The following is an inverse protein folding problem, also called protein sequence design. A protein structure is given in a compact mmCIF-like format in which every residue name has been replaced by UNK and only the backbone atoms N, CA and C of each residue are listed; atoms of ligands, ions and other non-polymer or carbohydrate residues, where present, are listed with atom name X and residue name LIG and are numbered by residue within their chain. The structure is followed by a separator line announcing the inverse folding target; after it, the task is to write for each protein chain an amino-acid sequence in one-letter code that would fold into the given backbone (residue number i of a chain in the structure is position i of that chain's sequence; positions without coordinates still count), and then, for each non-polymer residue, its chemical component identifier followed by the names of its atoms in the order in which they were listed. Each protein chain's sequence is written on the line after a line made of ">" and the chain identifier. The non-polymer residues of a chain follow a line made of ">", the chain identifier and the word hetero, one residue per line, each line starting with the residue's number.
data_IF_378979611617
#
_entry.id   IF_378979611617
#
_cell.length_a   1.000
_cell.length_b   1.000
_cell.length_c   1.000
_cell.angle_alpha   90.00
_cell.angle_beta   90.00
_cell.angle_gamma   90.00
#
_symmetry.space_group_name_H-M   'P 1'
#
loop_
_entity.id
_entity.type
_entity.pdbx_description
1 polymer ?
#
# COMPACT_ATOMS: atom_id res chain seq x y z
N UNK A 1 61.18 -10.63 -6.63
CA UNK A 1 61.56 -11.68 -6.16
C UNK A 1 60.88 -12.18 -4.90
N UNK A 2 60.03 -13.53 -4.52
CA UNK A 2 61.21 -14.92 -5.21
C UNK A 2 59.94 -15.79 -5.10
N UNK A 3 59.37 -16.74 -6.05
CA UNK A 3 59.02 -18.09 -5.75
C UNK A 3 59.29 -19.16 -4.86
N UNK A 4 58.45 -19.58 -4.02
CA UNK A 4 58.46 -21.20 -3.87
C UNK A 4 57.19 -21.91 -4.19
N UNK A 5 57.39 -22.43 -5.17
CA UNK A 5 56.03 -24.23 -4.89
C UNK A 5 57.13 -25.31 -4.47
N UNK A 6 56.32 -25.83 -3.36
CA UNK A 6 56.73 -27.13 -3.29
C UNK A 6 55.97 -28.74 -3.36
N UNK A 7 55.62 -29.48 -3.95
CA UNK A 7 55.44 -30.85 -4.02
C UNK A 7 55.67 -31.58 -3.53
N UNK A 8 55.20 -32.21 -3.22
CA UNK A 8 55.44 -33.95 -3.29
C UNK A 8 54.42 -34.87 -2.45
N UNK A 9 53.31 -35.60 -3.15
CA UNK A 9 53.53 -36.86 -3.34
C UNK A 9 52.81 -37.53 -1.87
N UNK A 10 52.55 -39.03 -1.87
CA UNK A 10 52.15 -40.34 -2.71
C UNK A 10 52.08 -41.48 -2.41
N UNK A 11 51.14 -42.64 -2.00
CA UNK A 11 51.55 -43.84 -2.54
C UNK A 11 50.60 -44.89 -1.36
N UNK A 12 49.50 -45.03 -2.05
CA UNK A 12 49.16 -47.00 -1.99
C UNK A 12 49.39 -47.49 -0.95
N UNK A 13 48.25 -48.37 -0.37
CA UNK A 13 48.39 -50.00 -0.48
C UNK A 13 47.09 -50.23 -0.58
N UNK A 14 47.28 -51.63 -1.85
CA UNK A 14 45.97 -52.33 -2.21
C UNK A 14 45.08 -53.55 -1.47
N UNK A 15 44.35 -53.49 -1.76
CA UNK A 15 43.58 -55.06 -1.42
C UNK A 15 42.89 -55.40 -0.24
N UNK A 16 41.84 -55.85 -0.33
CA UNK A 16 41.53 -57.38 -1.05
C UNK A 16 39.54 -57.52 -1.03
N UNK A 17 39.28 -58.47 -1.88
CA UNK A 17 38.29 -59.11 -2.03
C UNK A 17 37.42 -59.69 -1.27
N UNK A 18 36.08 -59.84 -1.27
CA UNK A 18 35.07 -60.50 -0.92
C UNK A 18 34.05 -60.66 -1.47
N UNK A 19 33.54 -61.80 -2.36
CA UNK A 19 32.60 -61.82 -3.42
C UNK A 19 31.74 -61.96 -1.81
N UNK A 20 30.60 -62.20 -1.87
CA UNK A 20 29.26 -62.33 -1.14
C UNK A 20 28.19 -62.06 -2.58
N UNK A 21 27.36 -62.87 -3.05
CA UNK A 21 26.38 -63.67 -4.09
C UNK A 21 25.35 -63.04 -3.08
N UNK A 22 23.97 -62.62 -3.93
CA UNK A 22 22.36 -62.25 -2.85
C UNK A 22 22.35 -61.24 -3.83
N UNK A 23 21.22 -62.06 -4.86
CA UNK A 23 20.08 -61.20 -5.85
C UNK A 23 19.03 -60.71 -4.99
N UNK A 24 19.23 -59.28 -5.09
CA UNK A 24 18.28 -58.43 -4.52
C UNK A 24 17.79 -57.38 -5.62
N UNK A 25 16.22 -57.32 -6.11
CA UNK A 25 15.97 -56.16 -7.15
C UNK A 25 16.20 -54.78 -7.02
N UNK A 26 16.74 -54.83 -8.19
CA UNK A 26 16.91 -52.84 -8.11
C UNK A 26 15.46 -52.23 -8.53
N UNK A 27 14.78 -51.96 -7.65
CA UNK A 27 13.48 -51.07 -7.65
C UNK A 27 14.18 -50.17 -8.21
N UNK A 28 14.08 -49.09 -9.56
CA UNK A 28 14.36 -47.57 -10.04
C UNK A 28 12.97 -47.01 -9.31
N UNK A 29 13.69 -46.48 -8.28
CA UNK A 29 12.24 -44.88 -7.70
C UNK A 29 12.99 -43.98 -8.52
N UNK A 30 12.41 -43.90 -9.88
CA UNK A 30 12.39 -42.76 -10.78
C UNK A 30 12.04 -41.60 -10.04
N UNK A 31 12.74 -41.10 -9.24
CA UNK A 31 12.44 -39.28 -8.66
C UNK A 31 12.30 -38.38 -9.38
N UNK A 32 10.74 -38.26 -10.49
CA UNK A 32 10.64 -37.45 -11.17
C UNK A 32 10.59 -36.04 -10.41
N UNK A 33 11.59 -35.11 -10.09
CA UNK A 33 11.63 -33.82 -9.48
C UNK A 33 10.70 -33.30 -10.87
N UNK A 34 9.08 -33.32 -10.62
CA UNK A 34 8.55 -32.42 -11.09
C UNK A 34 8.83 -30.97 -10.35
N UNK A 35 9.62 -30.19 -11.06
CA UNK A 35 9.65 -28.54 -10.52
C UNK A 35 8.56 -28.11 -10.78
N UNK A 36 7.24 -28.36 -9.92
CA UNK A 36 6.12 -26.87 -10.39
C UNK A 36 6.62 -26.12 -9.97
N UNK A 37 6.63 -25.11 -10.88
CA UNK A 37 7.49 -23.91 -11.01
C UNK A 37 5.71 -23.45 -10.86
N UNK A 38 5.38 -23.22 -9.55
CA UNK A 38 3.87 -23.22 -8.67
C UNK A 38 4.58 -21.16 -8.82
N UNK A 39 3.93 -20.92 -10.31
CA UNK A 39 3.05 -19.38 -10.13
C UNK A 39 2.23 -19.17 -9.37
N UNK A 40 2.63 -18.05 -8.32
CA UNK A 40 1.92 -17.89 -7.46
C UNK A 40 1.09 -16.89 -7.60
N UNK A 41 -0.30 -17.85 -8.28
CA UNK A 41 -1.81 -16.30 -8.90
C UNK A 41 -1.88 -16.43 -7.42
N UNK A 42 -2.38 -15.57 -7.23
CA UNK A 42 -2.97 -15.34 -5.84
C UNK A 42 -4.28 -16.04 -6.08
N UNK A 43 -4.27 -16.96 -4.99
CA UNK A 43 -5.64 -17.66 -5.39
C UNK A 43 -6.83 -16.49 -4.58
N UNK A 44 -7.77 -16.32 -5.62
CA UNK A 44 -9.18 -15.82 -5.13
C UNK A 44 -9.95 -16.42 -4.05
N UNK A 45 -9.15 -16.55 -3.00
CA UNK A 45 -9.78 -16.66 -1.61
C UNK A 45 -10.44 -15.94 -1.40
N UNK A 46 -11.84 -16.00 -0.81
CA UNK A 46 -12.41 -15.10 0.17
C UNK A 46 -11.67 -14.70 1.49
N UNK A 47 -11.72 -13.49 1.70
CA UNK A 47 -10.91 -12.80 2.83
C UNK A 47 -11.49 -13.58 4.64
N UNK A 48 -11.19 -14.56 4.87
CA UNK A 48 -11.57 -15.02 5.55
C UNK A 48 -11.12 -14.64 7.29
N UNK A 49 -10.24 -13.34 7.54
CA UNK A 49 -9.72 -12.96 8.66
C UNK A 49 -11.37 -11.75 9.05
N UNK A 50 -10.79 -12.02 10.06
CA UNK A 50 -11.84 -10.58 11.44
C UNK A 50 -11.40 -9.44 11.35
N UNK A 51 -11.71 -9.10 11.99
CA UNK A 51 -11.25 -6.98 11.97
C UNK A 51 -11.29 -6.48 10.37
N UNK A 52 -10.95 -5.65 10.57
CA UNK A 52 -10.91 -4.70 9.25
C UNK A 52 -9.88 -4.85 8.26
N UNK A 53 -10.87 -5.20 7.03
CA UNK A 53 -10.15 -5.56 5.58
C UNK A 53 -10.02 -4.79 4.62
N UNK A 54 -8.74 -3.91 4.12
CA UNK A 54 -8.78 -2.48 3.92
C UNK A 54 -7.53 -3.23 2.26
N UNK A 55 -8.10 -2.55 1.29
CA UNK A 55 -7.16 -2.82 -0.37
C UNK A 55 -6.92 -1.69 -0.82
N UNK A 56 -5.97 -1.71 -0.87
CA UNK A 56 -5.05 -0.05 -1.54
C UNK A 56 -5.07 -0.60 -3.12
N UNK A 57 -5.59 0.17 -3.87
CA UNK A 57 -5.61 -0.03 -5.63
C UNK A 57 -4.72 1.51 -5.88
N UNK A 58 -3.45 1.79 -6.43
CA UNK A 58 -2.89 3.15 -6.43
C UNK A 58 -1.61 3.20 -7.29
N UNK A 59 -0.66 3.79 -6.44
CA UNK A 59 0.87 3.77 -7.22
C UNK A 59 1.53 4.47 -6.34
N UNK A 60 2.86 5.03 -6.78
CA UNK A 60 3.76 5.58 -6.11
C UNK A 60 3.05 6.28 -4.61
N UNK A 61 2.35 7.16 -5.27
CA UNK A 61 1.47 7.91 -3.51
C UNK A 61 0.76 7.50 -2.76
N UNK A 62 0.53 6.20 -3.01
CA UNK A 62 -0.03 4.70 -1.82
C UNK A 62 1.27 4.87 -0.89
N UNK A 63 2.25 3.84 -1.84
CA UNK A 63 2.89 3.23 -1.12
C UNK A 63 4.75 4.11 -0.51
N UNK A 64 4.80 5.07 -1.11
CA UNK A 64 5.75 5.93 -0.35
C UNK A 64 5.79 6.18 0.92
N UNK A 65 6.77 6.09 1.26
CA UNK A 65 7.25 6.25 3.04
C UNK A 65 6.15 4.96 3.86
N UNK A 66 5.98 4.04 3.09
CA UNK A 66 4.96 3.02 3.62
C UNK A 66 3.80 3.81 4.81
N UNK A 67 3.29 4.40 3.49
CA UNK A 67 2.01 5.02 4.37
C UNK A 67 0.85 4.03 4.76
N UNK A 68 0.12 2.83 4.21
CA UNK A 68 -0.17 1.65 4.87
C UNK A 68 0.24 1.43 6.10
N UNK A 69 1.03 1.14 6.57
CA UNK A 69 2.11 0.59 7.47
C UNK A 69 1.62 1.67 8.74
N UNK A 70 2.00 3.11 8.42
CA UNK A 70 1.73 4.19 9.22
C UNK A 70 0.09 3.86 9.55
N UNK A 71 -0.80 3.59 8.81
CA UNK A 71 -2.07 3.78 9.13
C UNK A 71 -2.30 2.27 9.85
N UNK A 72 -1.72 1.39 9.45
CA UNK A 72 -2.12 -0.11 10.50
C UNK A 72 -1.52 0.31 11.42
N UNK A 73 -0.26 1.05 11.78
CA UNK A 73 0.18 1.20 13.54
C UNK A 73 -0.73 1.90 14.26
N UNK A 74 -1.54 2.88 13.52
CA UNK A 74 -2.10 3.86 13.89
C UNK A 74 -3.51 3.34 14.72
N UNK A 75 -3.85 2.55 13.49
CA UNK A 75 -5.25 1.59 13.82
C UNK A 75 -4.87 0.63 14.86
N UNK A 76 -3.88 -0.02 15.29
CA UNK A 76 -3.60 -0.63 16.21
C UNK A 76 -3.24 -0.19 17.61
N UNK A 77 -2.43 1.28 17.51
CA UNK A 77 -2.84 2.11 18.59
C UNK A 77 -4.03 2.10 19.24
N UNK A 78 -4.90 2.19 18.34
CA UNK A 78 -6.49 2.75 19.03
C UNK A 78 -7.06 1.42 18.89
N UNK A 79 -6.80 0.26 19.12
CA UNK A 79 -7.51 -1.01 19.15
C UNK A 79 -8.39 -1.08 18.20
N UNK A 80 -8.10 -0.79 17.19
CA UNK A 80 -9.19 -1.15 15.88
C UNK A 80 -8.30 -2.51 15.58
N UNK A 81 -9.33 -3.86 15.77
CA UNK A 81 -8.93 -5.44 15.18
C UNK A 81 -8.80 -5.04 13.30
N UNK A 82 -7.46 -5.38 13.52
CA UNK A 82 -7.17 -5.47 11.84
C UNK A 82 -7.07 -6.75 11.37
N UNK A 83 -7.60 -7.22 10.37
CA UNK A 83 -7.71 -8.65 9.57
C UNK A 83 -6.88 -8.39 8.47
N UNK A 84 -6.97 -7.55 7.37
CA UNK A 84 -5.82 -7.70 6.12
C UNK A 84 -6.11 -6.09 5.59
N UNK A 85 -4.52 -5.40 5.54
CA UNK A 85 -4.55 -4.01 4.57
C UNK A 85 -3.21 -4.91 3.87
N UNK A 86 -3.71 -4.91 2.49
CA UNK A 86 -3.56 -5.30 0.87
C UNK A 86 -3.08 -4.11 -0.06
N UNK A 87 -2.20 -3.69 -0.47
CA UNK A 87 -1.39 -3.18 -1.55
C UNK A 87 -1.14 -3.48 -3.11
N UNK A 88 -1.70 -3.20 -3.93
CA UNK A 88 -1.79 -3.34 -5.02
C UNK A 88 -1.19 -1.93 -5.54
N UNK A 89 -0.21 -1.50 -5.72
CA UNK A 89 0.27 -0.29 -6.24
C UNK A 89 1.44 -0.77 -7.20
N UNK A 90 1.34 0.40 -8.18
CA UNK A 90 3.09 -0.04 -9.00
C UNK A 90 2.96 1.61 -9.74
N UNK A 91 4.28 1.72 -9.64
CA UNK A 91 4.87 3.30 -10.49
C UNK A 91 4.49 3.64 -11.77
N UNK A 92 3.51 4.98 -11.69
CA UNK A 92 3.28 5.82 -12.63
C UNK A 92 1.91 5.04 -13.30
N UNK A 93 1.02 3.73 -12.63
CA UNK A 93 -0.59 3.33 -12.59
C UNK A 93 -0.98 4.50 -12.31
N UNK A 94 -2.24 4.56 -13.40
CA UNK A 94 -3.52 5.03 -13.14
C UNK A 94 -4.63 4.05 -12.85
N UNK A 95 -5.82 4.23 -12.33
CA UNK A 95 -7.01 3.55 -12.54
C UNK A 95 -6.86 2.42 -13.73
N UNK A 96 -6.58 3.37 -14.74
CA UNK A 96 -7.04 2.61 -16.43
C UNK A 96 -5.93 1.50 -16.22
N UNK A 97 -4.59 1.42 -15.71
CA UNK A 97 -4.00 0.37 -15.78
C UNK A 97 -3.95 -0.52 -14.81
N UNK A 98 -4.45 -0.43 -13.70
CA UNK A 98 -5.26 -1.37 -12.85
C UNK A 98 -5.84 -2.25 -13.42
N UNK A 99 -7.25 -0.99 -14.15
CA UNK A 99 -8.05 -2.02 -14.91
C UNK A 99 -8.11 -2.81 -15.91
N UNK A 100 -7.19 -2.58 -16.45
CA UNK A 100 -6.57 -3.48 -17.60
C UNK A 100 -5.31 -4.86 -17.17
N UNK A 101 -5.08 -4.77 -15.83
CA UNK A 101 -5.03 -6.00 -15.16
C UNK A 101 -5.68 -6.64 -14.56
N UNK A 102 -6.07 -7.95 -15.28
CA UNK A 102 -6.72 -8.62 -14.61
C UNK A 102 -6.73 -9.00 -12.81
N UNK A 103 -5.69 -9.74 -12.88
CA UNK A 103 -5.40 -9.52 -11.30
C UNK A 103 -5.65 -8.87 -10.35
N UNK A 104 -5.85 -7.62 -10.72
CA UNK A 104 -6.43 -6.31 -9.90
C UNK A 104 -7.63 -6.45 -9.57
N UNK A 105 -8.28 -6.76 -11.04
CA UNK A 105 -9.74 -6.22 -10.63
C UNK A 105 -10.52 -7.64 -10.28
N UNK A 106 -9.70 -9.02 -10.08
CA UNK A 106 -9.87 -10.28 -9.19
C UNK A 106 -10.42 -10.19 -7.89
N UNK A 107 -9.02 -9.48 -7.81
CA UNK A 107 -8.96 -9.05 -6.35
C UNK A 107 -9.53 -8.27 -5.80
N UNK A 108 -10.12 -7.27 -6.39
CA UNK A 108 -11.27 -5.78 -5.93
C UNK A 108 -12.35 -6.89 -5.86
N UNK A 109 -12.69 -7.85 -6.97
CA UNK A 109 -14.10 -8.73 -6.40
C UNK A 109 -14.23 -9.65 -5.42
N UNK A 110 -12.66 -10.02 -5.16
CA UNK A 110 -12.79 -11.06 -4.33
C UNK A 110 -13.76 -10.67 -2.55
N UNK A 111 -14.55 -11.23 -1.75
CA UNK A 111 -15.84 -11.03 -1.14
C UNK A 111 -14.96 -10.71 0.31
N UNK A 112 -14.98 -9.89 0.96
CA UNK A 112 -14.38 -9.84 2.42
C UNK A 112 -13.89 -8.38 2.40
N UNK A 113 -13.64 -7.88 1.79
CA UNK A 113 -13.32 -6.29 1.72
C UNK A 113 -14.33 -5.52 2.74
N UNK A 114 -13.52 -4.84 3.63
CA UNK A 114 -14.84 -3.94 4.28
C UNK A 114 -14.45 -2.55 2.75
N UNK A 115 -13.07 -2.06 2.89
CA UNK A 115 -12.96 -0.67 2.12
C UNK A 115 -11.91 -1.16 1.03
N UNK A 116 -12.52 -0.51 -0.07
CA UNK A 116 -11.32 -0.43 -1.73
C UNK A 116 -10.95 0.53 -1.71
N UNK A 117 -9.71 1.34 -1.62
CA UNK A 117 -8.83 2.21 -1.59
C UNK A 117 -8.72 2.10 -3.01
N UNK A 118 -9.19 3.65 -3.87
CA UNK A 118 -8.83 3.80 -5.38
C UNK A 118 -7.61 5.11 -5.26
N UNK A 119 -6.68 5.34 -5.61
CA UNK A 119 -5.96 6.43 -6.05
C UNK A 119 -5.54 6.38 -7.07
N UNK A 120 -5.34 7.83 -7.87
CA UNK A 120 -4.64 7.84 -9.26
C UNK A 120 -3.88 8.82 -8.89
N UNK A 121 -2.99 9.64 -9.82
CA UNK A 121 -2.40 10.88 -10.20
C UNK A 121 -3.81 12.01 -9.60
N UNK A 122 -2.65 13.47 -9.27
CA UNK A 122 -3.62 14.56 -8.95
C UNK A 122 -5.39 14.67 -10.01
N UNK A 123 -4.85 14.80 -11.23
CA UNK A 123 -6.29 14.46 -11.98
C UNK A 123 -7.06 15.86 -11.77
N UNK A 124 -6.56 16.71 -11.92
CA UNK A 124 -7.15 18.26 -11.90
C UNK A 124 -8.21 17.95 -12.94
N UNK A 125 -7.54 18.40 -14.18
CA UNK A 125 -8.38 18.19 -15.56
C UNK A 125 -8.72 16.89 -16.55
N UNK A 126 -7.20 17.15 -17.15
CA UNK A 126 -6.97 16.02 -17.64
C UNK A 126 -7.37 14.50 -17.24
N UNK A 127 -6.61 14.50 -15.97
CA UNK A 127 -7.07 12.91 -15.22
C UNK A 127 -8.55 12.89 -14.93
N UNK A 128 -9.03 13.84 -14.75
CA UNK A 128 -10.57 13.61 -14.30
C UNK A 128 -11.68 12.82 -15.36
N UNK A 129 -11.51 12.32 -16.29
CA UNK A 129 -12.45 11.59 -17.06
C UNK A 129 -12.06 10.06 -16.76
N UNK A 130 -10.11 10.14 -16.17
CA UNK A 130 -10.05 8.48 -16.20
C UNK A 130 -10.96 8.60 -14.54
N UNK A 131 -10.54 9.03 -14.12
CA UNK A 131 -10.56 8.90 -12.65
C UNK A 131 -12.49 8.43 -12.50
N UNK A 132 -12.62 9.16 -13.16
CA UNK A 132 -14.57 9.19 -13.07
C UNK A 132 -14.88 8.07 -13.44
N UNK A 133 -14.02 7.75 -14.98
CA UNK A 133 -14.63 5.93 -15.73
C UNK A 133 -14.26 5.08 -14.59
N UNK A 134 -12.89 5.24 -13.89
CA UNK A 134 -12.51 3.95 -13.45
C UNK A 134 -12.77 3.55 -12.45
N UNK A 135 -13.19 4.83 -11.50
CA UNK A 135 -13.62 4.58 -10.39
C UNK A 135 -14.87 4.04 -10.19
N UNK A 136 -15.91 4.44 -11.10
CA UNK A 136 -17.14 3.79 -11.50
C UNK A 136 -16.91 2.04 -11.97
N UNK A 137 -16.19 1.98 -13.07
CA UNK A 137 -16.03 0.63 -13.43
C UNK A 137 -15.57 -0.08 -12.08
N UNK A 138 -14.89 0.15 -11.35
CA UNK A 138 -14.07 -1.05 -10.12
C UNK A 138 -15.18 -0.91 -9.22
N UNK A 139 -16.59 0.28 -8.61
CA UNK A 139 -17.29 0.45 -8.22
C UNK A 139 -18.26 -1.00 -8.27
N UNK A 140 -18.51 -1.22 -9.53
CA UNK A 140 -19.17 -2.35 -10.18
C UNK A 140 -18.85 -3.80 -10.07
N UNK A 141 -17.67 -3.90 -9.50
CA UNK A 141 -16.96 -5.11 -9.17
C UNK A 141 -17.34 -5.54 -7.63
N UNK A 142 -18.03 -4.80 -7.23
CA UNK A 142 -18.33 -5.10 -5.14
C UNK A 142 -19.87 -4.51 -4.97
N UNK A 143 -20.64 -4.40 -6.16
CA UNK A 143 -22.18 -3.97 -5.75
C UNK A 143 -22.99 -5.29 -5.39
N UNK A 144 -22.41 -6.12 -5.66
CA UNK A 144 -23.24 -7.52 -4.42
C UNK A 144 -22.31 -7.66 -3.07
N UNK A 145 -21.80 -6.71 -2.44
CA UNK A 145 -20.78 -6.71 -1.29
C UNK A 145 -20.97 -5.79 -0.72
N UNK A 146 -20.94 -5.73 0.77
CA UNK A 146 -20.81 -4.99 1.66
C UNK A 146 -19.60 -3.99 1.92
N UNK A 147 -18.26 -4.03 0.87
CA UNK A 147 -17.46 -3.16 0.39
C UNK A 147 -18.12 -2.02 0.16
N UNK A 148 -16.95 -1.47 1.05
CA UNK A 148 -17.41 0.44 0.80
C UNK A 148 -15.98 0.90 -0.40
N UNK A 149 -16.34 1.65 -1.30
CA UNK A 149 -15.32 2.14 -2.25
C UNK A 149 -14.99 3.55 -1.30
N UNK A 150 -13.64 4.11 -1.59
CA UNK A 150 -13.02 5.17 -0.73
C UNK A 150 -12.32 5.52 -2.09
N UNK A 151 -12.07 7.01 -2.45
CA UNK A 151 -11.06 7.24 -3.37
C UNK A 151 -10.31 8.55 -2.20
N UNK A 152 -9.20 8.19 -2.65
CA UNK A 152 -7.60 8.38 -1.74
C UNK A 152 -7.43 9.99 -2.92
N UNK A 153 -7.74 11.03 -2.62
CA UNK A 153 -7.53 12.61 -2.83
C UNK A 153 -6.31 12.81 -2.64
N UNK A 154 -5.04 12.57 -3.70
CA UNK A 154 -3.81 13.60 -3.49
C UNK A 154 -3.44 14.74 -3.52
N UNK A 155 -2.52 15.20 -4.01
CA UNK A 155 -1.52 16.65 -4.19
C UNK A 155 -1.62 16.73 -5.24
N UNK A 156 -1.61 18.06 -6.28
CA UNK A 156 -0.76 18.52 -7.49
C UNK A 156 0.73 18.26 -7.02
N UNK A 157 1.79 18.48 -8.00
CA UNK A 157 3.16 18.44 -7.53
C UNK A 157 3.41 19.95 -7.10
N UNK A 158 4.39 20.46 -6.78
CA UNK A 158 4.58 22.10 -5.96
C UNK A 158 4.59 22.95 -7.20
N UNK A 159 4.79 22.44 -8.16
CA UNK A 159 5.20 23.61 -9.36
C UNK A 159 3.60 23.91 -9.98
N UNK A 160 2.92 22.91 -9.85
CA UNK A 160 1.62 22.86 -10.16
C UNK A 160 0.53 23.02 -8.74
N UNK A 161 1.00 24.01 -8.16
CA UNK A 161 -0.18 24.53 -6.77
C UNK A 161 -1.44 24.92 -7.31
N UNK A 162 -1.64 25.45 -8.14
CA UNK A 162 -2.92 25.89 -8.57
C UNK A 162 -4.08 25.05 -9.01
N UNK A 163 -3.50 23.77 -9.39
CA UNK A 163 -4.09 22.85 -10.12
C UNK A 163 -4.93 21.99 -8.23
N UNK A 164 -4.49 22.53 -7.39
CA UNK A 164 -5.29 21.98 -6.12
C UNK A 164 -6.86 21.63 -5.80
N UNK A 165 -7.75 23.35 -6.05
CA UNK A 165 -9.30 22.98 -6.43
C UNK A 165 -9.66 22.29 -7.09
N UNK A 166 -8.52 22.33 -8.59
CA UNK A 166 -9.33 20.96 -9.49
C UNK A 166 -9.24 19.66 -9.26
N UNK A 167 -8.11 19.33 -8.41
CA UNK A 167 -7.65 17.70 -8.09
C UNK A 167 -8.54 17.56 -6.76
N UNK A 168 -9.39 18.28 -5.78
CA UNK A 168 -10.36 18.56 -4.83
C UNK A 168 -11.75 18.17 -5.64
N UNK A 169 -11.77 18.84 -6.64
CA UNK A 169 -12.95 19.12 -6.88
C UNK A 169 -13.32 17.38 -8.40
N UNK A 170 -12.15 16.83 -8.89
CA UNK A 170 -12.44 15.51 -9.54
C UNK A 170 -12.66 14.38 -8.42
N UNK A 171 -12.31 14.36 -7.01
CA UNK A 171 -12.26 12.82 -6.15
C UNK A 171 -13.11 13.54 -5.61
N UNK A 172 -13.99 14.73 -5.54
CA UNK A 172 -14.99 14.42 -4.82
C UNK A 172 -16.08 14.25 -5.74
N UNK A 173 -16.24 14.38 -7.01
CA UNK A 173 -17.04 14.11 -8.08
C UNK A 173 -17.35 12.24 -8.23
N UNK A 174 -16.31 12.04 -8.08
CA UNK A 174 -15.51 10.42 -8.01
C UNK A 174 -16.38 9.16 -6.86
N UNK A 175 -16.03 10.14 -5.60
CA UNK A 175 -16.40 9.72 -4.77
C UNK A 175 -17.86 9.77 -4.54
N UNK A 176 -18.09 10.90 -5.05
CA UNK A 176 -20.12 11.06 -5.40
C UNK A 176 -20.34 10.24 -6.53
N UNK A 177 -19.87 9.98 -7.12
CA UNK A 177 -20.51 9.13 -8.22
C UNK A 177 -20.72 7.60 -7.91
N UNK A 178 -19.36 7.16 -6.78
CA UNK A 178 -20.13 5.78 -6.55
C UNK A 178 -20.09 5.37 -4.87
N UNK A 179 -21.08 7.16 -4.17
CA UNK A 179 -21.56 6.49 -3.08
C UNK A 179 -20.49 6.10 -1.63
N UNK A 180 -18.93 6.45 -2.08
CA UNK A 180 -18.00 6.11 -1.28
C UNK A 180 -17.19 7.16 -0.29
N UNK A 181 -16.56 6.57 0.52
CA UNK A 181 -15.63 7.44 1.29
C UNK A 181 -14.80 8.57 0.55
N UNK A 182 -14.34 10.05 0.66
CA UNK A 182 -13.16 10.29 0.69
C UNK A 182 -12.21 10.56 1.21
N UNK A 183 -11.10 11.07 1.02
CA UNK A 183 -9.57 10.37 1.98
C UNK A 183 -9.40 12.25 1.92
N UNK A 184 -9.78 13.23 2.33
CA UNK A 184 -9.11 14.45 1.14
C UNK A 184 -7.87 15.14 1.95
N UNK A 185 -6.88 13.99 1.70
CA UNK A 185 -5.28 13.97 2.19
C UNK A 185 -4.75 15.21 1.55
N UNK A 186 -4.80 15.71 0.38
CA UNK A 186 -4.36 17.18 0.04
C UNK A 186 -4.88 18.17 0.45
N UNK A 187 -6.35 18.59 0.70
CA UNK A 187 -7.32 19.54 1.35
C UNK A 187 -6.56 18.86 2.65
N UNK A 188 -6.43 18.16 3.84
CA UNK A 188 -5.74 18.06 4.79
C UNK A 188 -3.94 18.63 4.72
N UNK A 189 -3.43 18.76 3.74
CA UNK A 189 -2.14 19.71 2.99
C UNK A 189 -2.30 20.94 3.11
N UNK A 190 -3.26 21.17 2.52
CA UNK A 190 -3.77 23.10 2.63
C UNK A 190 -3.98 23.31 4.16
N UNK A 191 -4.66 22.65 4.43
CA UNK A 191 -5.09 22.90 6.36
C UNK A 191 -3.87 23.34 6.80
N UNK A 192 -2.80 22.24 6.81
CA UNK A 192 -1.26 22.01 7.25
C UNK A 192 -0.82 23.26 7.03
N UNK A 193 -0.77 23.42 5.38
CA UNK A 193 0.00 24.56 5.32
C UNK A 193 -0.56 26.11 5.74
N UNK A 194 -1.46 26.40 5.67
CA UNK A 194 -2.17 27.80 6.28
C UNK A 194 -2.08 27.68 7.76
N UNK A 195 -2.05 27.03 8.97
CA UNK A 195 -1.43 27.20 10.49
C UNK A 195 0.66 27.17 10.21
N UNK A 196 1.27 26.48 8.68
CA UNK A 196 2.76 26.90 9.11
C UNK A 196 3.03 26.24 7.88
N UNK A 197 3.66 27.14 6.78
CA UNK A 197 3.61 27.44 5.36
C UNK A 197 5.38 26.61 5.52
N UNK A 198 5.84 26.17 6.33
CA UNK A 198 7.46 26.14 6.71
C UNK A 198 7.05 24.36 6.40
N UNK A 199 6.12 23.78 6.86
CA UNK A 199 6.22 22.06 6.86
C UNK A 199 6.50 21.81 5.11
N UNK A 200 7.39 20.73 5.64
CA UNK A 200 8.03 19.91 4.62
C UNK A 200 7.09 18.86 4.20
N UNK A 201 6.29 18.89 3.46
CA UNK A 201 5.24 17.86 3.04
C UNK A 201 4.75 17.27 1.96
N UNK A 202 6.33 17.68 0.69
CA UNK A 202 6.87 17.20 -0.54
C UNK A 202 8.35 16.51 0.04
N UNK A 203 8.63 15.53 -0.61
CA UNK A 203 9.88 15.18 -0.97
C UNK A 203 10.32 16.29 -1.39
N UNK A 204 12.11 15.73 -1.63
CA UNK A 204 12.92 16.70 -2.22
C UNK A 204 12.98 16.74 -4.11
N UNK A 205 11.80 15.44 -4.67
CA UNK A 205 11.27 15.57 -5.49
C UNK A 205 10.23 16.69 -6.20
N UNK A 206 9.53 17.16 -5.10
CA UNK A 206 8.50 18.17 -5.06
C UNK A 206 7.11 17.56 -5.62
N UNK A 207 7.46 16.29 -6.04
CA UNK A 207 5.88 15.42 -5.86
C UNK A 207 5.53 14.37 -5.08
N UNK A 208 6.59 13.70 -4.90
CA UNK A 208 5.96 12.80 -3.92
C UNK A 208 5.87 13.17 -2.41
N UNK A 209 5.21 12.54 -1.33
CA UNK A 209 5.38 13.11 -0.40
C UNK A 209 6.22 12.94 1.01
N UNK A 210 6.79 13.90 1.50
CA UNK A 210 7.80 13.58 2.84
C UNK A 210 7.17 12.32 3.87
N UNK A 211 7.74 12.56 4.59
CA UNK A 211 7.50 11.28 5.31
C UNK A 211 5.99 11.64 6.57
N UNK A 212 6.59 13.29 6.86
CA UNK A 212 5.42 14.20 7.13
C UNK A 212 4.26 14.08 6.51
N UNK A 213 4.40 14.04 5.23
CA UNK A 213 3.50 14.05 3.96
C UNK A 213 2.43 12.96 4.31
N UNK A 214 3.21 12.19 4.47
CA UNK A 214 2.57 10.67 4.39
C UNK A 214 1.40 10.42 5.56
N UNK A 215 2.80 10.44 6.36
CA UNK A 215 1.54 10.74 8.19
C UNK A 215 0.71 11.60 8.14
N UNK A 216 0.30 12.31 7.28
CA UNK A 216 -0.71 13.44 7.53
C UNK A 216 -2.01 12.82 6.45
N UNK A 217 -1.45 12.19 5.51
CA UNK A 217 -2.26 11.49 4.89
C UNK A 217 -2.99 9.91 5.42
N UNK A 218 -2.30 9.77 6.21
CA UNK A 218 -2.71 8.05 7.20
C UNK A 218 -3.22 8.57 8.56
N UNK A 219 -3.45 9.88 8.81
CA UNK A 219 -4.10 10.79 9.79
C UNK A 219 -5.28 11.24 9.35
N UNK A 220 -5.21 11.11 8.26
CA UNK A 220 -6.89 11.48 7.89
C UNK A 220 -7.47 10.36 7.34
N UNK A 221 -7.00 8.88 6.87
CA UNK A 221 -7.65 7.73 6.44
C UNK A 221 -8.06 7.11 8.28
N UNK A 222 -7.23 7.41 9.31
CA UNK A 222 -7.32 6.97 10.28
C UNK A 222 -8.90 7.51 11.28
N UNK A 223 -8.81 8.44 10.82
CA UNK A 223 -9.91 9.31 11.35
C UNK A 223 -11.35 8.56 10.80
N UNK A 224 -11.53 8.66 9.92
CA UNK A 224 -12.71 8.23 9.00
C UNK A 224 -12.99 6.74 9.13
N UNK A 225 -11.54 5.52 9.32
CA UNK A 225 -11.92 3.80 9.42
C UNK A 225 -11.70 3.74 10.67
N UNK A 226 -10.98 4.36 11.70
CA UNK A 226 -11.28 4.24 12.64
C UNK A 226 -12.81 4.98 13.94
N UNK A 227 -13.13 5.69 13.09
CA UNK A 227 -14.03 6.47 13.89
C UNK A 227 -13.24 6.70 15.14
N UNK A 228 -12.25 7.74 15.56
CA UNK A 228 -11.61 8.07 16.53
C UNK A 228 -11.10 9.24 16.45
N UNK A 229 -10.95 10.03 17.29
CA UNK A 229 -10.18 11.46 17.20
C UNK A 229 -8.48 11.00 17.03
N UNK A 230 -8.35 11.58 15.99
CA UNK A 230 -6.52 11.91 16.10
C UNK A 230 -5.72 12.40 16.31
N UNK A 231 -6.85 13.21 17.65
CA UNK A 231 -5.55 13.54 18.70
C UNK A 231 -5.42 12.43 19.80
N UNK A 232 -6.36 11.53 19.63
CA UNK A 232 -5.82 10.19 20.83
C UNK A 232 -4.33 9.51 20.62
N UNK A 233 -4.00 9.87 19.03
CA UNK A 233 -2.55 9.45 18.71
C UNK A 233 -1.33 10.43 19.23
N UNK A 234 -0.26 9.08 19.74
CA UNK A 234 0.78 9.66 20.17
C UNK A 234 1.85 10.47 19.16
N UNK A 235 3.09 11.51 19.62
CA UNK A 235 2.93 12.12 18.49
C UNK A 235 4.55 10.98 18.09
N UNK A 236 4.41 10.17 18.75
CA UNK A 236 5.46 8.81 17.87
C UNK A 236 4.47 7.69 17.46
N UNK A 237 4.41 7.46 16.37
CA UNK A 237 4.15 6.29 15.56
C UNK A 237 5.65 5.26 15.34
N UNK A 238 5.62 4.62 15.75
CA UNK A 238 6.79 3.10 15.50
C UNK A 238 6.06 2.50 14.12
N UNK A 239 7.12 2.54 13.14
CA UNK A 239 6.70 1.64 12.01
C UNK A 239 7.76 0.71 11.67
N UNK A 240 7.49 0.10 10.55
CA UNK A 240 8.59 -1.48 10.16
C UNK A 240 9.83 -0.43 9.60
N UNK A 241 9.55 0.39 8.69
CA UNK A 241 10.65 1.69 8.03
C UNK A 241 11.19 2.43 8.78
N UNK A 242 11.40 2.73 9.93
CA UNK A 242 11.55 3.58 10.99
C UNK A 242 10.31 4.15 11.55
N UNK A 243 10.74 5.08 12.58
CA UNK A 243 9.80 5.64 13.46
C UNK A 243 9.24 7.11 13.01
N UNK A 244 8.29 7.60 13.02
CA UNK A 244 7.69 8.92 13.09
C UNK A 244 7.87 9.42 14.17
N UNK A 245 8.77 10.60 14.86
CA UNK A 245 8.94 11.11 16.02
C UNK A 245 8.91 12.49 15.40
N UNK A 246 8.01 12.88 15.95
CA UNK A 246 7.60 14.51 15.84
C UNK A 246 7.24 15.61 16.98
N UNK A 247 7.84 16.48 17.26
CA UNK A 247 7.57 17.42 18.30
C UNK A 247 5.52 17.26 18.71
N UNK A 248 5.36 17.26 20.03
CA UNK A 248 3.82 17.43 20.03
C UNK A 248 2.75 18.39 19.73
N UNK A 249 3.30 19.65 19.70
CA UNK A 249 3.01 20.70 18.94
C UNK A 249 3.00 20.15 17.09
N UNK A 250 3.88 20.14 16.56
CA UNK A 250 3.86 19.46 15.39
C UNK A 250 2.65 18.14 15.14
N UNK A 251 2.71 17.30 16.37
CA UNK A 251 1.70 15.95 16.05
C UNK A 251 0.28 16.99 16.16
N UNK A 252 -0.02 17.81 16.88
CA UNK A 252 -1.39 18.61 17.21
C UNK A 252 -1.73 19.08 16.16
N UNK A 253 -0.70 20.00 15.29
CA UNK A 253 -0.93 20.79 13.88
C UNK A 253 -1.73 19.65 13.13
N UNK A 254 -0.90 18.67 12.58
CA UNK A 254 -1.19 17.82 11.79
C UNK A 254 -2.23 17.08 12.26
N UNK A 255 -2.51 16.87 13.66
CA UNK A 255 -4.16 15.81 13.61
C UNK A 255 -5.37 17.25 13.42
N UNK A 256 -5.31 18.51 13.58
CA UNK A 256 -5.75 19.44 13.49
C UNK A 256 -6.24 19.61 12.14
N UNK A 257 -5.45 19.47 11.31
CA UNK A 257 -5.25 19.92 9.89
C UNK A 257 -6.33 18.46 8.88
N UNK A 258 -5.98 17.25 9.59
CA UNK A 258 -6.55 15.89 9.12
C UNK A 258 -8.00 16.15 9.89
N UNK A 259 -8.85 16.36 11.04
CA UNK A 259 -9.68 17.01 11.62
C UNK A 259 -10.26 18.10 10.40
N UNK A 260 -10.23 18.97 10.40
CA UNK A 260 -11.00 19.92 9.60
C UNK A 260 -10.60 19.35 7.94
N UNK A 261 -9.93 19.29 7.47
CA UNK A 261 -9.99 18.22 6.13
C UNK A 261 -11.37 17.21 5.80
N UNK A 262 -11.26 16.60 6.97
CA UNK A 262 -12.38 15.33 7.50
C UNK A 262 -13.77 16.40 7.62
N UNK A 263 -13.72 16.93 8.04
CA UNK A 263 -14.88 17.66 8.61
C UNK A 263 -15.74 18.53 7.37
N UNK A 264 -14.76 19.37 6.37
CA UNK A 264 -15.05 20.09 4.93
C UNK A 264 -15.39 19.21 4.03
N UNK A 265 -15.00 18.33 3.95
CA UNK A 265 -14.94 17.51 2.29
C UNK A 265 -14.74 16.17 2.29
N UNK A 266 -14.82 15.05 3.81
CA UNK A 266 -14.85 13.56 4.25
C UNK A 266 -16.53 13.74 3.72
N UNK A 267 -16.94 12.53 3.18
CA UNK A 267 -18.26 11.78 2.90
C UNK A 267 -18.76 10.77 3.62
#
# INVERSE_FOLDING_TARGET
>A
MGKRLLHISGNWVRKTARRISGLTALAFLLCTLSCSNKTMLAENRPIQQEGLNVLFIGNSLTYFNDMPDMLQRMLDYAGVEIGLIEVIAYPNYGLQDHWLTASTRERIATPGWDVVVLQQGPSATEGRPSLLEYSKLFASLTDSSDTRMALYMVWPAQERSFDFDGVSASYRMAAEQVDGLLFPAGEAWRAAWSKDSTLALYASDNFHPSRLGSHLAALVMFQQLARRDPHDLPAKIMTDNGDIEISEDLAKLLQDAATEANARFAR
#
